data_IF_909337265651
#
_entry.id   IF_909337265651
#
_cell.length_a   1.000
_cell.length_b   1.000
_cell.length_c   1.000
_cell.angle_alpha   90.00
_cell.angle_beta   90.00
_cell.angle_gamma   90.00
#
_symmetry.space_group_name_H-M   'P 1'
#
loop_
_entity.id
_entity.type
_entity.pdbx_description
1 polymer ?
#
# COMPACT_ATOMS: atom_id res chain seq x y z
N UNK A 1 71.20 -2.68 -18.08
CA UNK A 1 71.06 -1.93 -18.74
C UNK A 1 69.49 -1.80 -18.74
N UNK A 2 68.93 -0.95 -17.70
CA UNK A 2 68.32 0.23 -17.69
C UNK A 2 66.79 0.52 -18.65
N UNK A 3 65.49 1.14 -18.18
CA UNK A 3 65.64 1.98 -17.29
C UNK A 3 63.95 2.06 -16.74
N UNK A 4 63.68 2.51 -15.92
CA UNK A 4 62.49 3.68 -15.76
C UNK A 4 61.10 3.48 -16.18
N UNK A 5 59.82 3.35 -15.47
CA UNK A 5 59.18 4.68 -15.40
C UNK A 5 58.33 4.75 -14.54
N UNK A 6 58.02 5.03 -13.32
CA UNK A 6 57.43 5.44 -12.26
C UNK A 6 56.45 6.90 -12.13
N UNK A 7 55.09 5.97 -11.02
CA UNK A 7 53.97 7.53 -11.01
C UNK A 7 52.55 7.21 -9.90
N UNK A 8 52.28 6.50 -9.13
CA UNK A 8 51.60 7.42 -7.80
C UNK A 8 50.12 7.68 -8.31
N UNK A 9 49.92 6.96 -7.47
CA UNK A 9 48.42 7.32 -7.01
C UNK A 9 48.01 7.54 -5.53
N UNK A 10 48.19 8.63 -4.64
CA UNK A 10 48.14 8.54 -3.35
C UNK A 10 46.62 8.20 -2.57
N UNK A 11 46.41 7.48 -1.73
CA UNK A 11 45.51 6.80 -0.90
C UNK A 11 45.57 8.15 0.43
N UNK A 12 44.21 9.13 0.51
CA UNK A 12 44.09 9.70 1.50
C UNK A 12 42.78 9.27 2.11
N UNK A 13 42.88 8.17 3.57
CA UNK A 13 42.42 7.97 4.24
C UNK A 13 41.62 8.86 5.45
N UNK A 14 41.02 9.07 4.91
CA UNK A 14 40.25 9.98 6.53
C UNK A 14 39.76 9.77 7.60
N UNK A 15 40.64 9.41 8.66
CA UNK A 15 40.37 9.06 9.92
C UNK A 15 39.29 9.85 10.61
N UNK A 16 38.11 9.25 10.87
CA UNK A 16 37.18 10.13 11.39
C UNK A 16 37.35 9.69 13.23
N UNK A 17 37.50 10.65 14.38
CA UNK A 17 37.51 10.00 15.57
C UNK A 17 36.56 10.31 16.35
N UNK A 18 36.19 9.13 17.05
CA UNK A 18 35.33 8.57 17.82
C UNK A 18 33.92 8.43 18.22
N UNK A 19 33.47 7.27 18.80
CA UNK A 19 32.18 6.84 19.12
C UNK A 19 31.51 7.80 19.98
N UNK A 20 32.37 8.73 20.99
CA UNK A 20 31.79 9.50 22.10
C UNK A 20 31.26 10.31 21.87
N UNK A 21 31.26 11.16 20.49
CA UNK A 21 30.24 12.66 20.40
C UNK A 21 28.83 11.97 19.87
N UNK A 22 28.87 10.93 19.15
CA UNK A 22 27.27 10.38 18.52
C UNK A 22 26.65 10.32 20.04
N UNK A 23 26.90 9.20 21.13
CA UNK A 23 26.41 8.69 22.30
C UNK A 23 25.99 9.99 22.90
N UNK A 24 27.09 11.02 22.91
CA UNK A 24 26.41 12.26 23.71
C UNK A 24 25.02 12.95 22.84
N UNK A 25 24.94 12.70 21.52
CA UNK A 25 24.05 13.62 20.92
C UNK A 25 22.84 12.76 20.82
N UNK A 26 22.89 11.84 20.75
CA UNK A 26 21.99 10.74 21.53
C UNK A 26 21.17 11.13 22.74
N UNK A 27 22.10 10.98 23.88
CA UNK A 27 21.69 11.09 25.36
C UNK A 27 20.94 12.85 24.74
N UNK A 28 21.30 13.71 24.22
CA UNK A 28 20.53 14.48 23.92
C UNK A 28 19.18 14.87 23.50
N UNK A 29 19.42 13.67 22.34
CA UNK A 29 17.82 13.66 21.74
C UNK A 29 16.80 12.82 23.00
N UNK A 30 17.63 11.98 23.56
CA UNK A 30 16.25 11.66 24.75
C UNK A 30 16.10 12.73 25.68
N UNK A 31 17.34 13.49 25.74
CA UNK A 31 16.81 14.47 26.54
C UNK A 31 15.79 15.56 26.62
N UNK A 32 15.79 16.17 24.82
CA UNK A 32 15.25 16.87 24.06
C UNK A 32 13.77 16.16 24.12
N UNK A 33 13.81 14.85 24.21
CA UNK A 33 12.06 13.93 23.98
C UNK A 33 11.33 14.51 25.00
N UNK A 34 12.31 14.17 26.52
CA UNK A 34 12.00 14.35 28.09
C UNK A 34 11.38 15.43 27.95
N UNK A 35 12.38 16.63 27.93
CA UNK A 35 11.55 18.24 27.86
C UNK A 35 10.64 18.33 26.99
N UNK A 36 10.46 17.82 25.85
CA UNK A 36 9.73 18.25 24.58
C UNK A 36 7.74 17.46 25.52
N UNK A 37 8.08 15.95 25.82
CA UNK A 37 7.21 15.43 26.28
C UNK A 37 6.50 16.55 27.96
N UNK A 38 7.34 16.77 28.80
CA UNK A 38 7.55 17.97 30.06
C UNK A 38 6.88 19.35 29.26
N UNK A 39 7.42 19.79 27.90
CA UNK A 39 6.04 20.86 27.53
C UNK A 39 5.05 20.85 26.85
N UNK A 40 4.66 19.01 26.41
CA UNK A 40 3.53 19.16 26.15
C UNK A 40 2.66 18.67 26.99
N UNK A 41 2.86 18.08 28.53
CA UNK A 41 2.13 18.01 29.86
C UNK A 41 2.15 19.29 30.43
N UNK A 42 2.68 20.75 29.81
CA UNK A 42 3.26 21.81 30.13
C UNK A 42 1.71 22.63 29.59
N UNK A 43 1.85 22.43 28.13
CA UNK A 43 1.23 22.72 26.89
C UNK A 43 -0.43 22.41 27.26
N UNK A 44 -0.71 21.23 27.78
CA UNK A 44 -2.11 20.71 28.18
C UNK A 44 -2.15 20.80 29.33
N UNK A 45 -1.49 21.95 30.24
CA UNK A 45 -1.94 22.20 31.27
C UNK A 45 -1.84 23.86 30.99
N UNK A 46 -1.53 24.56 29.68
CA UNK A 46 -1.55 25.96 29.42
C UNK A 46 -2.41 26.15 28.28
N UNK A 47 -3.46 25.08 27.94
CA UNK A 47 -4.62 25.03 27.10
C UNK A 47 -5.61 26.05 27.79
N UNK A 48 -5.52 26.69 28.85
CA UNK A 48 -6.41 27.53 29.21
C UNK A 48 -5.66 29.58 29.81
N UNK A 49 -5.01 29.61 28.41
CA UNK A 49 -4.77 30.90 28.34
C UNK A 49 -4.17 31.27 26.53
N UNK A 50 -5.01 31.63 25.88
CA UNK A 50 -4.41 32.13 24.37
C UNK A 50 -4.04 33.12 24.35
N UNK A 51 -2.66 33.06 23.73
CA UNK A 51 -2.19 33.72 22.35
C UNK A 51 -0.73 33.63 22.12
N UNK A 52 0.09 32.49 21.23
CA UNK A 52 1.03 32.55 21.18
C UNK A 52 1.79 33.20 19.42
N UNK A 53 1.94 34.21 19.11
CA UNK A 53 2.89 34.99 18.17
C UNK A 53 3.77 35.55 18.54
N UNK A 54 3.38 35.97 20.29
CA UNK A 54 4.44 36.54 20.68
C UNK A 54 5.76 36.01 21.78
N UNK A 55 5.43 34.39 21.74
CA UNK A 55 6.30 33.97 22.65
C UNK A 55 7.78 33.58 22.41
N UNK A 56 8.09 33.71 21.14
CA UNK A 56 9.65 32.95 20.14
C UNK A 56 10.30 34.13 20.48
N UNK A 57 9.92 35.83 20.58
CA UNK A 57 10.31 36.55 20.77
C UNK A 57 10.43 36.44 22.32
N UNK A 58 9.68 36.33 23.27
CA UNK A 58 9.78 36.45 24.71
C UNK A 58 10.66 35.04 25.04
N UNK A 59 10.66 34.15 24.62
CA UNK A 59 12.10 33.13 24.90
C UNK A 59 13.27 33.62 24.91
N UNK A 60 13.70 34.20 23.78
CA UNK A 60 14.83 35.16 23.76
C UNK A 60 15.36 35.99 24.33
N UNK A 61 14.14 36.97 24.47
CA UNK A 61 14.22 37.76 25.53
C UNK A 61 14.03 37.18 27.06
N UNK A 62 13.40 36.41 27.46
CA UNK A 62 13.68 35.63 28.78
C UNK A 62 14.89 34.71 28.76
N UNK A 63 15.59 34.29 28.18
CA UNK A 63 17.57 34.73 27.76
C UNK A 63 18.09 35.60 28.61
N UNK A 64 17.85 36.76 27.93
CA UNK A 64 18.39 38.13 28.08
C UNK A 64 18.11 38.94 29.48
N UNK A 65 16.33 38.14 29.87
CA UNK A 65 16.34 38.67 31.33
C UNK A 65 16.87 37.58 32.57
N UNK A 66 17.07 36.28 32.00
CA UNK A 66 17.91 35.09 33.23
C UNK A 66 19.17 35.39 32.99
N UNK A 67 19.64 36.25 31.90
CA UNK A 67 21.00 36.45 32.33
C UNK A 67 21.01 37.76 33.06
N UNK A 68 20.44 38.80 32.86
CA UNK A 68 20.31 39.82 34.50
C UNK A 68 19.85 39.38 35.84
N UNK A 69 19.16 38.52 35.90
CA UNK A 69 19.10 37.75 37.07
C UNK A 69 20.10 36.76 37.50
N UNK A 70 20.58 36.11 36.48
CA UNK A 70 22.16 35.75 36.72
C UNK A 70 23.28 36.54 37.51
N UNK A 71 23.20 37.73 36.88
CA UNK A 71 24.44 38.89 37.88
C UNK A 71 24.20 38.96 39.04
N UNK A 72 23.02 39.05 39.67
CA UNK A 72 22.40 39.21 41.20
C UNK A 72 22.58 37.56 42.08
N UNK A 73 22.74 36.70 41.28
CA UNK A 73 22.85 35.34 41.60
C UNK A 73 24.88 35.11 42.11
N UNK A 74 25.91 36.45 41.48
CA UNK A 74 26.77 35.86 41.44
C UNK A 74 27.82 36.49 42.69
N UNK A 75 26.84 36.67 43.41
CA UNK A 75 27.14 36.75 44.88
C UNK A 75 27.44 35.44 46.26
N UNK A 76 27.07 34.56 45.31
CA UNK A 76 27.23 33.07 45.98
C UNK A 76 28.05 31.92 45.34
N UNK A 77 29.21 31.66 46.35
CA UNK A 77 30.33 30.81 45.67
C UNK A 77 29.48 29.85 44.98
N UNK A 78 28.80 29.22 45.97
CA UNK A 78 28.63 27.74 45.13
C UNK A 78 27.39 28.13 44.08
N UNK A 79 26.59 29.18 43.37
CA UNK A 79 26.12 29.38 42.76
C UNK A 79 27.25 29.24 40.79
N UNK A 80 28.14 30.24 41.58
CA UNK A 80 29.47 30.18 40.63
C UNK A 80 29.23 29.54 39.43
N UNK A 81 30.55 28.38 40.30
CA UNK A 81 30.51 27.12 39.78
C UNK A 81 29.43 26.29 38.95
N UNK A 82 28.20 26.27 39.67
CA UNK A 82 26.80 25.95 38.96
C UNK A 82 26.90 26.68 37.15
N UNK A 83 26.60 27.76 37.47
CA UNK A 83 26.66 28.90 36.50
C UNK A 83 27.51 28.63 35.32
N UNK A 84 28.99 28.64 35.91
CA UNK A 84 30.10 28.03 34.76
C UNK A 84 29.88 26.79 34.11
N UNK A 85 29.69 26.08 35.40
CA UNK A 85 29.37 24.62 34.11
C UNK A 85 28.25 24.80 33.17
N UNK A 86 26.87 25.01 33.52
CA UNK A 86 26.10 25.33 32.77
C UNK A 86 26.64 26.32 31.06
N UNK A 87 26.95 27.28 31.83
CA UNK A 87 27.77 28.44 30.73
C UNK A 87 28.44 27.62 29.45
N UNK A 88 29.88 26.74 30.14
CA UNK A 88 30.48 25.82 29.28
C UNK A 88 29.38 24.87 28.67
N UNK A 89 28.34 24.13 29.29
CA UNK A 89 27.11 23.25 28.44
C UNK A 89 26.79 23.96 27.48
N UNK A 90 25.83 25.13 27.89
CA UNK A 90 25.52 25.75 26.44
C UNK A 90 26.04 26.04 25.58
N UNK A 91 27.53 26.82 25.55
CA UNK A 91 28.60 27.01 24.70
C UNK A 91 28.76 25.51 23.87
N UNK A 92 28.79 24.51 24.37
CA UNK A 92 29.05 23.28 23.85
C UNK A 92 28.11 22.47 22.93
N UNK A 93 26.77 23.05 23.08
CA UNK A 93 25.12 22.59 22.64
C UNK A 93 25.43 23.81 21.11
N UNK A 94 26.07 25.16 20.95
CA UNK A 94 25.53 26.21 20.38
C UNK A 94 26.99 25.54 19.52
N UNK A 95 27.93 25.36 19.42
CA UNK A 95 29.05 24.85 19.03
C UNK A 95 28.68 23.49 18.07
N UNK A 96 27.65 22.34 18.93
CA UNK A 96 27.15 21.13 17.87
C UNK A 96 25.98 21.41 16.90
N UNK A 97 25.38 22.59 17.47
CA UNK A 97 24.30 23.32 16.40
C UNK A 97 24.47 23.42 15.57
N UNK A 98 25.90 24.71 15.00
CA UNK A 98 26.76 25.02 14.11
C UNK A 98 26.92 23.83 13.57
N UNK A 99 27.78 22.79 13.90
CA UNK A 99 28.10 21.70 13.46
C UNK A 99 27.00 20.88 12.63
N UNK A 100 26.17 20.64 13.61
CA UNK A 100 24.90 19.54 12.95
C UNK A 100 24.48 20.49 11.56
N UNK A 101 24.34 21.79 11.83
CA UNK A 101 23.36 23.03 10.66
C UNK A 101 24.46 22.59 9.25
N UNK A 102 25.92 22.52 9.62
CA UNK A 102 27.02 22.77 8.40
C UNK A 102 26.33 21.17 7.26
N UNK A 103 26.17 20.30 8.53
CA UNK A 103 26.59 18.69 7.80
C UNK A 103 25.29 18.71 7.26
N UNK A 104 23.76 18.82 8.02
CA UNK A 104 23.10 19.22 6.80
C UNK A 104 22.87 20.01 5.13
N UNK A 105 23.55 21.34 5.60
CA UNK A 105 23.66 22.00 4.36
C UNK A 105 24.72 21.26 3.54
N UNK A 106 25.29 20.40 4.13
CA UNK A 106 26.16 19.69 2.73
C UNK A 106 25.21 18.43 2.57
N UNK A 107 23.99 17.82 3.47
CA UNK A 107 23.33 16.64 2.75
C UNK A 107 21.64 16.94 2.31
N UNK A 108 21.39 18.10 2.34
CA UNK A 108 20.10 18.88 1.97
C UNK A 108 20.33 18.67 0.02
N UNK A 109 21.44 19.87 -0.43
CA UNK A 109 21.72 19.74 -1.86
C UNK A 109 21.52 18.34 -2.57
N UNK A 110 22.70 17.41 -1.72
CA UNK A 110 23.00 16.25 -2.18
C UNK A 110 21.88 15.64 -2.76
N UNK A 111 20.73 15.56 -1.42
CA UNK A 111 19.17 15.00 -1.19
C UNK A 111 18.58 15.77 -2.88
N UNK A 112 18.11 17.14 -2.57
CA UNK A 112 17.85 17.75 -3.66
C UNK A 112 18.20 17.00 -4.99
N UNK A 113 19.03 17.10 -5.44
CA UNK A 113 19.65 17.34 -6.89
C UNK A 113 19.22 15.51 -7.40
N UNK A 114 18.48 14.54 -6.63
CA UNK A 114 18.28 13.46 -6.84
C UNK A 114 16.32 13.39 -6.92
N UNK A 115 15.59 14.69 -6.26
CA UNK A 115 14.06 13.92 -6.78
C UNK A 115 13.49 14.87 -7.33
N UNK A 116 14.44 15.76 -8.19
CA UNK A 116 13.45 16.99 -8.72
C UNK A 116 12.98 17.03 -10.36
N UNK A 117 11.91 15.72 -10.28
CA UNK A 117 11.43 15.33 -11.58
C UNK A 117 9.77 15.07 -10.72
N UNK A 118 8.98 16.32 -11.27
CA UNK A 118 7.61 16.07 -10.97
C UNK A 118 7.14 15.67 -11.79
N UNK A 119 5.70 14.60 -11.50
CA UNK A 119 4.75 13.93 -12.04
C UNK A 119 4.24 14.24 -13.59
N UNK A 120 4.18 15.60 -13.30
CA UNK A 120 3.50 15.85 -14.77
C UNK A 120 4.38 16.16 -15.89
N UNK A 121 5.74 16.50 -15.01
CA UNK A 121 6.71 16.51 -16.20
C UNK A 121 6.96 15.05 -16.84
N UNK A 122 7.12 14.53 -15.91
CA UNK A 122 7.02 12.42 -16.66
C UNK A 122 6.15 12.08 -17.26
N UNK A 123 4.79 12.47 -17.10
CA UNK A 123 3.66 12.37 -17.86
C UNK A 123 3.96 12.82 -19.52
N UNK A 124 4.07 14.25 -19.45
CA UNK A 124 4.47 14.95 -20.51
C UNK A 124 5.34 14.55 -21.41
N UNK A 125 6.58 14.07 -20.86
CA UNK A 125 7.82 13.73 -21.95
C UNK A 125 7.47 12.10 -22.54
N UNK A 126 6.72 10.98 -21.60
CA UNK A 126 6.61 10.45 -22.38
C UNK A 126 5.06 10.14 -23.17
N UNK A 127 4.27 11.11 -23.38
CA UNK A 127 3.91 11.81 -24.50
C UNK A 127 4.02 12.11 -25.63
N UNK A 128 5.51 12.70 -25.43
CA UNK A 128 6.02 13.85 -26.36
C UNK A 128 6.92 12.82 -27.28
N UNK A 129 7.48 11.83 -26.78
CA UNK A 129 8.56 10.41 -27.42
C UNK A 129 7.47 9.50 -28.20
N UNK A 130 7.42 9.83 -29.55
CA UNK A 130 6.51 8.97 -30.74
C UNK A 130 7.04 8.64 -30.80
N UNK A 131 8.75 7.84 -30.85
CA UNK A 131 9.38 7.44 -31.40
C UNK A 131 9.51 6.17 -30.06
N UNK A 132 9.42 4.77 -30.54
CA UNK A 132 9.75 3.74 -29.79
C UNK A 132 11.15 3.13 -29.26
N UNK A 133 11.77 3.80 -30.14
CA UNK A 133 13.35 3.25 -29.76
C UNK A 133 13.98 4.46 -29.42
N UNK A 134 13.51 5.47 -28.88
CA UNK A 134 13.58 6.51 -27.86
C UNK A 134 13.04 6.61 -26.99
N UNK A 135 11.76 6.44 -26.89
CA UNK A 135 11.39 5.99 -25.35
C UNK A 135 12.19 4.56 -24.80
N UNK A 136 12.44 3.72 -25.24
CA UNK A 136 13.36 2.35 -24.77
C UNK A 136 14.13 2.79 -24.37
N UNK A 137 14.84 3.78 -24.99
CA UNK A 137 16.51 4.31 -24.22
C UNK A 137 16.22 4.92 -22.93
N UNK A 138 15.03 6.07 -23.30
CA UNK A 138 14.62 6.80 -22.17
C UNK A 138 13.77 6.17 -20.71
N UNK A 139 13.60 5.04 -20.78
CA UNK A 139 13.46 4.01 -19.99
C UNK A 139 14.81 3.68 -19.35
N UNK A 140 15.76 3.17 -20.24
CA UNK A 140 16.99 2.46 -19.48
C UNK A 140 17.40 3.36 -19.22
N UNK A 141 18.25 4.45 -19.34
CA UNK A 141 18.69 6.01 -18.70
C UNK A 141 18.13 5.95 -17.34
N UNK A 142 16.87 6.36 -17.04
CA UNK A 142 16.02 6.28 -15.82
C UNK A 142 16.15 5.33 -15.04
N UNK A 143 15.88 3.62 -15.35
CA UNK A 143 16.30 2.85 -15.55
C UNK A 143 17.94 2.68 -14.50
N UNK A 144 18.77 3.23 -15.16
CA UNK A 144 20.42 2.54 -14.75
C UNK A 144 20.66 3.40 -13.50
N UNK A 145 19.80 5.13 -13.66
CA UNK A 145 19.69 6.34 -12.70
C UNK A 145 19.30 6.02 -11.56
N UNK A 146 17.76 5.30 -11.42
CA UNK A 146 17.18 4.52 -10.27
C UNK A 146 18.13 3.58 -10.01
N UNK A 147 18.69 2.70 -10.42
CA UNK A 147 19.65 1.71 -9.87
C UNK A 147 21.00 1.70 -9.17
N UNK A 148 21.48 2.95 -9.40
CA UNK A 148 22.60 3.65 -9.19
C UNK A 148 22.56 4.28 -8.04
N UNK A 149 21.40 5.10 -7.83
CA UNK A 149 20.84 6.28 -6.63
C UNK A 149 20.52 4.74 -5.70
N UNK A 150 19.38 3.97 -5.55
CA UNK A 150 19.29 2.58 -4.89
C UNK A 150 20.40 2.12 -4.63
N UNK A 151 21.29 1.66 -5.31
CA UNK A 151 22.79 1.30 -5.07
C UNK A 151 23.47 2.11 -3.99
N UNK A 152 23.28 3.32 -4.21
CA UNK A 152 24.39 4.18 -2.84
C UNK A 152 23.26 4.34 -1.56
N UNK A 153 22.45 4.70 -1.83
CA UNK A 153 21.71 4.41 -0.64
C UNK A 153 21.42 3.27 0.15
N UNK A 154 21.28 2.16 -0.39
CA UNK A 154 21.51 0.45 0.29
C UNK A 154 23.26 0.77 0.88
N UNK A 155 24.22 1.24 0.19
CA UNK A 155 25.71 1.21 1.16
C UNK A 155 25.82 2.08 1.87
N UNK A 156 25.42 3.81 1.64
CA UNK A 156 25.19 4.30 2.64
C UNK A 156 24.47 3.68 3.93
N UNK A 157 23.08 3.01 3.98
CA UNK A 157 22.54 2.75 5.19
C UNK A 157 22.81 1.22 5.72
N UNK A 158 23.80 0.74 4.87
CA UNK A 158 24.71 -0.79 5.01
C UNK A 158 26.22 0.13 5.74
N UNK A 159 26.36 0.80 5.62
CA UNK A 159 27.96 1.24 6.08
C UNK A 159 27.27 1.89 7.50
N UNK A 160 26.64 2.86 7.96
CA UNK A 160 25.26 3.00 9.21
C UNK A 160 25.51 1.98 9.24
N UNK A 161 24.57 0.89 9.14
CA UNK A 161 24.62 -0.43 10.43
C UNK A 161 25.34 -0.91 10.64
N UNK A 162 26.67 -1.05 10.05
CA UNK A 162 28.54 -1.51 10.10
C UNK A 162 28.92 -0.45 12.06
N UNK A 163 28.53 0.89 11.34
CA UNK A 163 29.20 1.52 12.50
C UNK A 163 28.61 1.80 13.42
N UNK A 164 27.32 1.22 13.96
CA UNK A 164 26.16 1.10 14.69
C UNK A 164 26.48 -0.38 15.69
N UNK A 165 27.10 -1.27 14.87
CA UNK A 165 27.40 -2.56 15.05
C UNK A 165 28.02 -3.21 16.83
N UNK A 166 29.16 -2.27 16.95
CA UNK A 166 29.56 -2.33 17.99
C UNK A 166 29.24 -1.21 19.02
N UNK A 167 28.18 -0.29 19.28
CA UNK A 167 27.99 0.62 19.92
C UNK A 167 27.29 0.09 21.17
N UNK A 168 27.98 0.85 22.48
CA UNK A 168 27.44 0.32 23.42
C UNK A 168 25.85 0.38 23.82
N UNK A 169 25.37 2.33 23.50
CA UNK A 169 24.29 2.07 23.70
C UNK A 169 23.35 1.14 23.18
N UNK A 170 22.92 0.32 24.15
CA UNK A 170 21.44 -0.41 22.74
C UNK A 170 20.35 -0.10 22.31
N UNK A 171 19.39 1.00 23.20
CA UNK A 171 18.23 1.91 22.77
C UNK A 171 18.84 2.67 21.53
N UNK A 172 19.93 3.36 21.19
CA UNK A 172 20.18 3.78 20.52
C UNK A 172 20.48 3.06 18.71
N UNK A 173 21.44 1.69 18.98
CA UNK A 173 21.28 1.01 18.30
C UNK A 173 20.14 0.83 17.87
N UNK A 174 18.80 -0.04 18.28
CA UNK A 174 17.61 -0.47 17.94
C UNK A 174 16.84 0.88 17.62
N UNK A 175 17.04 2.57 18.02
CA UNK A 175 16.42 3.13 17.08
C UNK A 175 17.02 3.32 15.89
N UNK A 176 17.80 3.28 15.78
CA UNK A 176 18.81 3.77 14.36
C UNK A 176 18.38 2.08 13.48
N UNK A 177 18.63 1.01 13.99
CA UNK A 177 18.36 -0.29 13.10
C UNK A 177 17.10 -0.35 12.98
N UNK A 178 15.76 0.08 13.69
CA UNK A 178 14.60 0.17 13.44
C UNK A 178 14.43 1.15 12.30
N UNK A 179 14.78 2.51 12.49
CA UNK A 179 14.67 3.77 11.43
C UNK A 179 15.03 3.19 10.10
N UNK A 180 16.45 2.44 10.09
CA UNK A 180 16.67 1.81 8.60
C UNK A 180 15.70 0.57 8.34
N UNK A 181 15.52 -0.21 9.23
CA UNK A 181 14.19 -1.14 8.67
C UNK A 181 13.01 -0.12 8.03
N UNK A 182 12.82 0.22 9.01
CA UNK A 182 11.41 1.07 8.65
C UNK A 182 11.58 2.02 7.18
N UNK A 183 12.78 2.59 6.93
CA UNK A 183 12.47 3.39 5.23
C UNK A 183 13.09 2.87 4.66
N UNK A 184 13.89 1.54 4.47
CA UNK A 184 13.86 0.40 3.72
C UNK A 184 13.19 0.11 2.64
N UNK A 185 13.33 -0.16 1.23
CA UNK A 185 12.36 -0.90 0.81
C UNK A 185 12.07 -2.13 0.43
N UNK A 186 10.89 -2.69 1.17
CA UNK A 186 10.41 -4.32 1.80
C UNK A 186 11.46 -5.45 0.89
N UNK A 187 11.81 -5.17 -0.36
CA UNK A 187 12.74 -6.01 -0.55
C UNK A 187 14.00 -6.37 -0.34
N UNK A 188 14.93 -5.04 0.29
CA UNK A 188 15.92 -4.86 0.48
C UNK A 188 16.87 -4.47 1.73
N UNK A 189 16.17 -5.00 2.82
CA UNK A 189 16.52 -4.93 3.92
C UNK A 189 17.86 -5.05 4.32
N UNK A 190 19.05 -4.84 4.72
CA UNK A 190 20.43 -4.87 5.27
C UNK A 190 20.77 -6.51 6.12
N UNK A 191 20.88 -7.67 5.44
CA UNK A 191 21.44 -8.84 6.00
C UNK A 191 21.62 -8.83 7.22
N UNK A 192 22.85 -8.18 7.79
CA UNK A 192 22.82 -7.91 9.13
C UNK A 192 21.40 -8.08 10.64
N UNK A 193 20.40 -6.96 9.68
CA UNK A 193 19.44 -7.10 9.96
C UNK A 193 18.08 -7.54 10.11
N UNK A 194 18.09 -8.54 9.70
CA UNK A 194 17.54 -9.69 8.98
C UNK A 194 17.54 -11.06 9.41
N UNK A 195 19.20 -10.99 9.67
CA UNK A 195 19.77 -12.09 9.91
C UNK A 195 19.33 -12.70 11.44
N UNK A 196 19.17 -11.63 12.36
CA UNK A 196 18.79 -12.20 13.85
C UNK A 196 18.41 -10.66 14.42
N UNK A 197 16.80 -10.44 14.26
CA UNK A 197 16.19 -8.85 14.28
C UNK A 197 15.96 -9.40 15.85
N UNK A 198 15.56 -10.27 16.42
CA UNK A 198 15.76 -10.42 17.92
C UNK A 198 16.71 -9.93 19.07
N UNK A 199 18.26 -10.35 18.15
CA UNK A 199 19.31 -9.98 18.94
C UNK A 199 18.84 -7.97 19.00
N UNK A 200 18.50 -7.28 18.27
CA UNK A 200 18.15 -5.95 18.27
C UNK A 200 16.91 -5.30 18.62
N UNK A 201 16.22 -6.40 19.01
CA UNK A 201 14.88 -6.01 19.67
C UNK A 201 13.91 -5.33 18.33
N UNK A 202 14.49 -5.89 17.27
CA UNK A 202 13.54 -5.28 15.50
C UNK A 202 12.57 -6.00 15.23
N UNK A 203 11.45 -5.48 15.21
CA UNK A 203 10.42 -5.70 14.32
C UNK A 203 10.64 -5.56 12.92
N UNK A 204 9.97 -6.60 12.02
CA UNK A 204 10.20 -6.30 10.53
C UNK A 204 9.02 -6.32 10.09
N UNK A 205 7.79 -5.94 10.77
CA UNK A 205 6.62 -5.61 10.32
C UNK A 205 6.42 -4.29 9.36
N UNK A 206 7.31 -3.32 9.10
CA UNK A 206 7.18 -2.13 8.47
C UNK A 206 7.88 -2.65 6.65
N UNK A 207 8.53 -4.04 6.57
CA UNK A 207 8.93 -4.35 5.58
C UNK A 207 7.35 -5.27 4.60
N UNK A 208 6.15 -5.59 5.65
CA UNK A 208 5.55 -6.21 4.98
C UNK A 208 4.63 -5.43 3.60
N UNK A 209 4.45 -5.94 2.48
CA UNK A 209 3.84 -5.45 1.37
C UNK A 209 2.69 -6.14 0.59
N UNK A 210 1.40 -5.67 0.90
CA UNK A 210 0.76 -6.36 0.09
C UNK A 210 1.19 -6.05 -1.48
N UNK A 211 1.77 -5.12 -2.42
CA UNK A 211 1.72 -4.73 -3.32
C UNK A 211 2.87 -6.08 -3.42
N UNK A 212 3.82 -6.33 -2.96
CA UNK A 212 5.11 -7.25 -3.15
C UNK A 212 4.53 -7.95 -3.05
N UNK A 213 3.73 -8.74 -1.86
CA UNK A 213 2.99 -10.17 -1.97
C UNK A 213 2.16 -10.29 -3.08
N UNK A 214 1.96 -9.52 -4.18
CA UNK A 214 0.51 -9.64 -4.89
C UNK A 214 1.85 -9.95 -5.96
N UNK A 215 3.18 -9.44 -6.12
CA UNK A 215 3.82 -9.43 -7.03
C UNK A 215 4.98 -10.76 -7.56
N UNK A 216 4.69 -11.45 -5.85
CA UNK A 216 5.36 -12.51 -5.95
C UNK A 216 4.63 -13.59 -5.90
N UNK A 217 3.45 -13.65 -5.97
CA UNK A 217 2.05 -14.42 -6.07
C UNK A 217 2.37 -14.42 -7.47
N UNK A 218 1.89 -13.26 -8.63
CA UNK A 218 2.01 -13.59 -10.12
C UNK A 218 3.30 -14.64 -10.38
N UNK A 219 4.64 -14.25 -9.51
CA UNK A 219 5.38 -14.99 -10.00
C UNK A 219 5.68 -16.42 -9.91
N UNK A 220 4.80 -16.59 -9.16
CA UNK A 220 4.63 -18.02 -8.75
C UNK A 220 3.64 -18.47 -10.02
N UNK A 221 2.88 -17.66 -9.93
CA UNK A 221 1.77 -18.32 -11.52
C UNK A 221 2.35 -18.41 -12.33
N UNK A 222 3.07 -17.53 -12.84
CA UNK A 222 4.48 -18.23 -13.76
C UNK A 222 5.47 -19.62 -13.90
N UNK A 223 5.67 -19.64 -13.29
CA UNK A 223 6.14 -20.38 -12.82
C UNK A 223 5.52 -22.36 -13.00
N UNK A 224 4.50 -21.94 -12.17
CA UNK A 224 3.51 -23.03 -12.18
C UNK A 224 2.35 -22.79 -13.04
N UNK A 225 2.09 -23.79 -13.88
CA UNK A 225 0.22 -23.61 -14.64
C UNK A 225 0.03 -24.25 -13.76
N UNK A 226 -1.46 -23.98 -13.52
CA UNK A 226 -2.53 -24.03 -12.20
C UNK A 226 -1.91 -24.01 -11.10
N UNK A 227 -2.22 -23.04 -10.59
CA UNK A 227 -2.12 -22.52 -9.71
C UNK A 227 -3.99 -22.82 -8.59
N UNK A 228 -4.35 -22.83 -7.58
CA UNK A 228 -5.52 -22.81 -7.16
C UNK A 228 -6.17 -21.12 -7.31
N UNK A 229 -5.50 -20.43 -7.16
CA UNK A 229 -6.01 -18.93 -8.02
C UNK A 229 -6.91 -18.85 -9.40
N UNK A 230 -6.17 -19.40 -9.93
CA UNK A 230 -6.46 -19.62 -11.77
C UNK A 230 -7.96 -20.93 -11.48
N UNK A 231 -7.57 -21.70 -10.53
CA UNK A 231 -8.56 -22.57 -10.78
C UNK A 231 -10.47 -21.66 -10.44
N UNK A 232 -10.21 -21.02 -9.32
CA UNK A 232 -11.40 -20.19 -8.92
C UNK A 232 -11.59 -18.74 -9.13
N UNK A 233 -10.53 -18.53 -9.82
CA UNK A 233 -10.67 -17.20 -11.46
C UNK A 233 -11.67 -17.90 -12.56
N UNK A 234 -11.87 -18.95 -12.64
CA UNK A 234 -12.68 -19.49 -13.52
C UNK A 234 -14.14 -19.52 -13.09
N UNK A 235 -14.77 -18.94 -13.65
CA UNK A 235 -16.13 -18.44 -13.05
C UNK A 235 -17.31 -19.62 -12.53
N UNK A 236 -17.32 -21.10 -13.87
CA UNK A 236 -17.77 -22.20 -13.26
C UNK A 236 -17.43 -22.89 -12.34
N UNK A 237 -15.94 -22.78 -12.09
CA UNK A 237 -15.70 -23.74 -11.07
C UNK A 237 -15.67 -22.72 -9.92
N UNK A 238 -15.89 -21.73 -9.84
CA UNK A 238 -15.92 -20.35 -8.53
C UNK A 238 -17.54 -20.86 -8.34
N UNK A 239 -18.64 -20.63 -9.29
CA UNK A 239 -19.99 -21.11 -8.87
C UNK A 239 -20.31 -22.77 -8.25
N UNK A 240 -19.49 -22.89 -8.81
CA UNK A 240 -19.54 -25.19 -8.44
C UNK A 240 -18.86 -24.78 -6.40
N UNK A 241 -17.64 -24.34 -6.85
CA UNK A 241 -17.37 -23.87 -5.33
C UNK A 241 -18.57 -23.53 -3.77
N UNK A 242 -18.17 -22.07 -4.14
CA UNK A 242 -19.53 -21.46 -3.85
C UNK A 242 -21.01 -22.06 -3.55
N UNK A 243 -21.68 -22.97 -4.55
CA UNK A 243 -22.72 -24.72 -4.33
C UNK A 243 -22.72 -24.70 -3.29
N UNK A 244 -21.59 -25.43 -2.63
CA UNK A 244 -21.21 -26.19 -1.26
C UNK A 244 -21.27 -25.12 -0.44
N UNK A 245 -21.36 -23.94 -0.21
CA UNK A 245 -21.65 -23.16 0.99
C UNK A 245 -22.98 -22.75 0.99
N UNK A 246 -24.03 -22.93 -0.13
CA UNK A 246 -25.35 -22.37 -0.01
C UNK A 246 -25.42 -21.00 -0.03
N UNK A 247 -24.78 -20.35 -0.91
CA UNK A 247 -24.77 -18.47 -1.06
C UNK A 247 -25.10 -18.34 -1.99
N UNK A 248 -25.83 -17.58 -2.44
CA UNK A 248 -27.06 -17.35 -3.64
C UNK A 248 -25.73 -16.86 -4.66
N UNK A 249 -25.88 -17.13 -6.08
CA UNK A 249 -24.88 -16.74 -7.04
C UNK A 249 -26.30 -16.38 -8.67
N UNK A 250 -26.08 -15.89 -9.27
CA UNK A 250 -26.53 -15.41 -10.19
C UNK A 250 -27.26 -16.75 -11.02
N UNK A 251 -28.17 -16.99 -11.41
CA UNK A 251 -28.68 -17.47 -12.29
C UNK A 251 -27.96 -17.74 -13.51
N UNK A 252 -27.17 -18.56 -14.61
CA UNK A 252 -26.71 -18.36 -15.90
C UNK A 252 -27.46 -19.74 -16.45
N UNK A 253 -27.48 -18.82 -17.70
CA UNK A 253 -27.65 -20.31 -18.57
C UNK A 253 -26.99 -21.85 -19.19
N UNK A 254 -28.21 -22.58 -19.47
CA UNK A 254 -27.35 -23.72 -19.25
C UNK A 254 -26.37 -24.12 -20.32
N UNK A 255 -26.37 -23.34 -21.77
CA UNK A 255 -25.53 -23.15 -22.70
C UNK A 255 -24.99 -22.12 -22.89
N UNK A 256 -23.55 -22.05 -23.47
CA UNK A 256 -22.92 -20.71 -23.98
C UNK A 256 -23.97 -20.18 -25.43
N UNK A 257 -23.89 -19.48 -26.16
CA UNK A 257 -24.78 -18.76 -27.24
C UNK A 257 -23.51 -18.10 -28.15
N UNK A 258 -23.81 -18.04 -29.46
CA UNK A 258 -23.34 -16.84 -30.89
C UNK A 258 -24.31 -15.78 -30.50
N UNK A 259 -23.25 -14.59 -30.69
CA UNK A 259 -24.43 -12.94 -30.72
C UNK A 259 -25.25 -13.41 -31.99
N UNK A 260 -25.64 -14.49 -32.76
CA UNK A 260 -26.22 -14.47 -33.57
C UNK A 260 -27.44 -15.20 -32.82
N UNK A 261 -27.06 -15.73 -32.25
CA UNK A 261 -28.13 -17.27 -31.59
C UNK A 261 -28.63 -16.18 -29.79
N UNK A 262 -28.25 -15.49 -29.34
CA UNK A 262 -28.50 -14.73 -27.98
C UNK A 262 -30.19 -14.66 -27.69
N UNK A 263 -30.89 -15.52 -26.87
CA UNK A 263 -32.30 -14.79 -26.87
C UNK A 263 -32.88 -13.87 -26.35
N UNK A 264 -33.27 -13.51 -26.86
CA UNK A 264 -34.46 -12.13 -25.86
C UNK A 264 -34.96 -12.37 -25.15
N UNK A 265 -34.01 -12.16 -23.80
CA UNK A 265 -35.09 -12.32 -22.68
C UNK A 265 -34.51 -11.19 -21.84
N UNK A 266 -35.75 -10.79 -20.90
CA UNK A 266 -35.58 -9.25 -19.84
C UNK A 266 -34.70 -10.06 -18.59
N UNK A 267 -34.27 -9.29 -17.75
CA UNK A 267 -33.54 -9.24 -16.49
C UNK A 267 -32.54 -10.10 -16.77
N UNK A 268 -31.35 -9.77 -17.39
CA UNK A 268 -30.39 -10.65 -18.39
C UNK A 268 -28.92 -9.49 -18.60
N UNK A 269 -28.07 -9.92 -17.63
CA UNK A 269 -26.21 -9.92 -18.19
C UNK A 269 -25.99 -10.60 -19.16
N UNK A 270 -25.85 -10.00 -20.43
CA UNK A 270 -25.05 -10.74 -21.88
C UNK A 270 -23.72 -10.13 -21.83
N UNK A 271 -23.06 -11.27 -21.85
CA UNK A 271 -21.26 -10.85 -21.73
C UNK A 271 -20.37 -12.02 -22.38
N UNK A 272 -19.07 -11.75 -22.66
CA UNK A 272 -18.74 -12.63 -23.40
C UNK A 272 -18.14 -13.70 -22.48
N UNK A 273 -17.55 -14.96 -22.75
CA UNK A 273 -16.82 -15.83 -22.03
C UNK A 273 -15.74 -15.18 -21.64
N UNK A 274 -14.80 -14.92 -22.43
CA UNK A 274 -13.40 -13.80 -22.06
C UNK A 274 -13.69 -12.44 -22.36
N UNK A 275 -13.59 -11.81 -21.13
CA UNK A 275 -14.12 -10.21 -21.43
C UNK A 275 -13.29 -9.65 -20.11
N UNK A 276 -12.75 -8.36 -19.90
CA UNK A 276 -12.44 -7.82 -19.05
C UNK A 276 -12.66 -6.23 -19.44
N UNK A 277 -12.80 -5.76 -18.24
CA UNK A 277 -13.21 -4.06 -17.87
C UNK A 277 -14.30 -3.71 -18.86
N UNK A 278 -15.38 -4.37 -18.50
CA UNK A 278 -16.76 -4.45 -19.43
C UNK A 278 -17.28 -4.71 -20.86
N UNK A 279 -16.36 -5.20 -21.54
CA UNK A 279 -16.42 -4.74 -23.23
C UNK A 279 -17.11 -6.10 -23.09
N UNK A 280 -18.21 -5.78 -24.36
CA UNK A 280 -18.87 -6.43 -24.52
C UNK A 280 -20.24 -7.11 -23.01
N UNK A 281 -20.19 -5.86 -22.35
CA UNK A 281 -21.43 -6.44 -21.19
C UNK A 281 -22.09 -6.05 -21.49
N UNK A 282 -23.43 -6.06 -21.29
CA UNK A 282 -24.96 -5.43 -21.90
C UNK A 282 -25.95 -5.83 -20.62
N UNK A 283 -26.70 -5.04 -20.17
CA UNK A 283 -27.77 -5.28 -19.14
C UNK A 283 -28.91 -5.15 -19.96
N UNK A 284 -29.56 -6.07 -19.91
CA UNK A 284 -31.06 -6.40 -20.72
C UNK A 284 -32.21 -6.20 -19.68
N UNK A 285 -33.03 -5.09 -19.59
CA UNK A 285 -33.82 -4.75 -18.53
C UNK A 285 -35.18 -5.54 -19.37
N UNK A 286 -35.13 -4.97 -20.56
CA UNK A 286 -36.41 -5.55 -21.33
C UNK A 286 -36.04 -5.42 -22.78
N UNK A 287 -36.90 -6.12 -24.00
CA UNK A 287 -36.38 -6.28 -25.31
C UNK A 287 -36.06 -4.68 -25.92
N UNK A 288 -36.63 -3.51 -25.07
CA UNK A 288 -36.11 -2.53 -26.18
C UNK A 288 -35.85 -1.39 -24.45
N UNK A 289 -35.08 -1.88 -23.79
CA UNK A 289 -34.23 -1.56 -22.43
C UNK A 289 -32.80 -2.16 -22.16
N UNK A 290 -31.89 -1.90 -23.22
CA UNK A 290 -30.68 -2.31 -22.99
C UNK A 290 -29.34 -1.50 -22.53
N UNK A 291 -28.78 -1.75 -22.23
CA UNK A 291 -27.75 -0.62 -21.64
C UNK A 291 -26.05 -1.49 -22.12
N UNK A 292 -25.18 -0.64 -23.35
CA UNK A 292 -24.33 -1.24 -23.18
C UNK A 292 -23.36 -0.74 -22.27
N UNK A 293 -23.16 -1.18 -21.47
CA UNK A 293 -21.76 -0.92 -20.40
C UNK A 293 -20.38 -0.29 -20.54
N UNK A 294 -19.97 -0.85 -21.50
CA UNK A 294 -18.70 -0.14 -21.81
C UNK A 294 -18.73 1.29 -22.17
N UNK A 295 -19.68 1.31 -23.10
CA UNK A 295 -19.78 2.84 -24.22
C UNK A 295 -20.90 3.63 -23.09
N UNK A 296 -21.67 3.01 -22.06
CA UNK A 296 -22.70 3.82 -21.67
C UNK A 296 -23.87 4.18 -22.62
N UNK A 297 -24.23 3.34 -23.30
CA UNK A 297 -25.01 3.89 -24.36
C UNK A 297 -26.41 2.91 -24.17
N UNK A 298 -27.64 3.12 -24.17
CA UNK A 298 -28.98 2.87 -24.57
C UNK A 298 -29.26 2.18 -25.54
N UNK A 299 -29.52 0.80 -25.88
CA UNK A 299 -29.84 0.52 -27.08
C UNK A 299 -31.70 0.15 -26.74
N UNK A 300 -32.18 0.70 -28.18
CA UNK A 300 -33.52 0.88 -28.22
C UNK A 300 -34.66 -0.37 -28.35
N UNK A 301 -33.71 -2.07 -29.37
CA UNK A 301 -34.42 -2.63 -29.24
C UNK A 301 -33.16 -3.93 -29.59
N UNK A 302 -33.90 -5.18 -29.14
CA UNK A 302 -32.60 -6.11 -29.15
C UNK A 302 -31.96 -6.51 -30.48
N UNK A 303 -32.22 -5.79 -31.47
CA UNK A 303 -31.69 -6.47 -32.80
C UNK A 303 -30.17 -5.39 -32.95
N UNK A 304 -30.55 -4.30 -32.20
CA UNK A 304 -29.51 -3.35 -31.92
C UNK A 304 -28.52 -3.72 -31.15
N UNK A 305 -28.42 -4.37 -29.94
CA UNK A 305 -27.93 -5.44 -29.36
C UNK A 305 -26.82 -6.16 -30.03
N UNK A 306 -27.27 -7.15 -30.67
CA UNK A 306 -26.71 -8.40 -31.86
C UNK A 306 -26.05 -7.44 -33.09
N UNK A 307 -26.24 -6.38 -33.29
CA UNK A 307 -25.19 -5.32 -33.99
C UNK A 307 -24.08 -5.09 -33.37
N UNK A 308 -24.41 -4.20 -32.05
CA UNK A 308 -22.98 -4.25 -31.20
C UNK A 308 -22.34 -5.11 -31.10
N UNK A 309 -22.57 -6.54 -30.58
CA UNK A 309 -21.69 -7.43 -30.08
C UNK A 309 -21.39 -8.21 -31.54
N UNK A 310 -21.82 -7.94 -32.83
CA UNK A 310 -21.23 -8.31 -34.18
C UNK A 310 -20.05 -6.75 -34.33
N UNK A 311 -20.51 -5.61 -33.97
CA UNK A 311 -19.33 -5.13 -33.96
C UNK A 311 -17.94 -5.03 -32.69
N UNK A 312 -18.12 -5.55 -31.93
CA UNK A 312 -17.52 -5.97 -30.78
C UNK A 312 -16.38 -7.01 -30.93
N UNK A 313 -16.91 -8.19 -32.19
CA UNK A 313 -15.91 -9.17 -32.58
C UNK A 313 -15.18 -8.19 -33.66
N UNK A 314 -15.74 -7.63 -34.29
CA UNK A 314 -14.83 -7.06 -35.58
C UNK A 314 -13.60 -5.93 -35.04
N UNK A 315 -14.43 -5.28 -33.88
CA UNK A 315 -12.98 -4.53 -33.40
C UNK A 315 -12.18 -5.18 -32.52
N UNK A 316 -12.16 -6.68 -32.81
CA UNK A 316 -11.56 -7.11 -31.41
C UNK A 316 -11.35 -6.61 -29.63
N UNK A 317 -12.69 -5.85 -29.93
CA UNK A 317 -12.91 -5.72 -28.31
C UNK A 317 -13.49 -6.74 -27.43
N UNK A 318 -14.43 -8.15 -27.86
CA UNK A 318 -14.36 -9.20 -27.50
C UNK A 318 -13.90 -10.52 -28.58
N UNK A 319 -12.75 -11.31 -28.28
CA UNK A 319 -11.81 -12.26 -29.35
C UNK A 319 -12.62 -13.28 -29.51
N UNK A 320 -13.48 -14.20 -28.88
CA UNK A 320 -14.50 -14.94 -29.41
C UNK A 320 -16.02 -15.24 -29.64
N UNK A 321 -16.77 -15.50 -30.34
CA UNK A 321 -17.72 -15.24 -30.61
C UNK A 321 -18.53 -16.37 -29.72
N UNK A 322 -18.24 -16.06 -28.17
CA UNK A 322 -19.05 -17.56 -27.39
C UNK A 322 -19.36 -16.13 -26.56
N UNK A 323 -20.83 -16.25 -25.86
CA UNK A 323 -20.99 -15.31 -25.24
C UNK A 323 -22.20 -16.37 -23.90
N UNK A 324 -22.75 -16.05 -22.89
CA UNK A 324 -22.98 -16.45 -21.67
C UNK A 324 -24.83 -15.13 -21.34
N UNK A 325 -25.58 -15.71 -21.19
CA UNK A 325 -26.65 -15.09 -20.21
C UNK A 325 -26.71 -15.20 -18.71
N UNK A 326 -26.67 -14.30 -17.51
CA UNK A 326 -27.15 -14.70 -16.30
C UNK A 326 -28.21 -13.68 -15.94
N UNK A 327 -28.33 -14.07 -14.66
CA UNK A 327 -29.54 -13.30 -14.24
C UNK A 327 -28.91 -12.04 -13.85
N UNK A 328 -29.61 -10.85 -14.16
CA UNK A 328 -29.30 -9.33 -13.97
C UNK A 328 -30.10 -9.11 -12.41
N UNK A 329 -28.85 -9.13 -11.40
CA UNK A 329 -28.78 -8.48 -9.96
C UNK A 329 -29.02 -6.85 -9.94
N UNK A 330 -30.31 -6.89 -9.40
CA UNK A 330 -30.59 -5.20 -9.11
C UNK A 330 -31.27 -5.40 -7.68
N UNK A 331 -31.11 -4.10 -6.93
CA UNK A 331 -31.12 -3.86 -5.66
C UNK A 331 -32.85 -3.38 -5.35
N UNK A 332 -33.37 -2.81 -6.75
CA UNK A 332 -34.65 -2.48 -7.06
C UNK A 332 -35.29 -2.88 -8.51
N UNK A 333 -36.01 -3.71 -8.90
CA UNK A 333 -36.21 -3.85 -10.33
C UNK A 333 -37.20 -2.95 -10.64
N UNK A 334 -37.95 -2.23 -10.06
CA UNK A 334 -39.19 -1.16 -10.81
C UNK A 334 -37.82 -0.01 -10.87
N UNK A 335 -37.86 0.53 -9.90
CA UNK A 335 -36.47 1.78 -10.19
C UNK A 335 -35.02 1.23 -11.10
N UNK A 336 -34.84 -0.04 -11.24
CA UNK A 336 -33.76 -0.62 -11.93
C UNK A 336 -32.53 0.08 -11.02
N UNK A 337 -32.30 -0.17 -9.96
CA UNK A 337 -31.19 0.66 -9.02
C UNK A 337 -30.37 -0.61 -8.83
N UNK A 338 -29.08 -0.48 -9.77
CA UNK A 338 -27.82 -1.31 -9.87
C UNK A 338 -27.29 -1.87 -8.21
N UNK A 339 -27.27 -3.39 -8.08
CA UNK A 339 -26.69 -4.00 -6.89
C UNK A 339 -25.37 -2.76 -6.69
N UNK A 340 -25.06 -2.93 -5.17
CA UNK A 340 -23.80 -1.99 -4.77
C UNK A 340 -22.97 -3.37 -5.18
N UNK A 341 -21.21 -3.13 -5.70
CA UNK A 341 -20.42 -4.00 -5.12
C UNK A 341 -20.04 -4.11 -3.95
N UNK A 342 -19.77 -5.51 -3.64
CA UNK A 342 -19.00 -5.39 -2.01
C UNK A 342 -18.21 -6.67 -2.32
N UNK A 343 -16.61 -5.97 -2.03
CA UNK A 343 -15.80 -6.68 -2.38
C UNK A 343 -15.10 -7.17 -0.80
N UNK A 344 -14.75 -8.12 -0.45
CA UNK A 344 -14.33 -8.63 0.74
C UNK A 344 -12.54 -8.95 0.36
N UNK A 345 -11.84 -8.50 0.86
CA UNK A 345 -10.36 -8.33 0.89
C UNK A 345 -10.05 -9.58 2.44
N UNK A 346 -9.94 -11.09 1.88
CA UNK A 346 -9.71 -12.31 2.80
C UNK A 346 -8.14 -12.61 2.65
N UNK A 347 -8.39 -13.30 3.91
CA UNK A 347 -6.64 -13.44 4.50
C UNK A 347 -6.51 -14.76 5.05
N UNK A 348 -6.59 -15.74 4.09
CA UNK A 348 -7.01 -16.95 4.90
C UNK A 348 -7.91 -17.28 5.55
N UNK A 349 -9.50 -17.42 5.52
CA UNK A 349 -10.41 -17.24 6.93
C UNK A 349 -10.41 -15.92 7.41
N UNK A 350 -9.90 -14.78 6.94
CA UNK A 350 -10.02 -13.53 8.17
C UNK A 350 -9.86 -12.15 6.67
N UNK A 351 -11.51 -11.51 7.29
CA UNK A 351 -11.49 -10.20 6.06
C UNK A 351 -10.73 -9.32 6.83
N UNK A 352 -10.17 -8.69 6.62
CA UNK A 352 -9.30 -7.15 7.02
C UNK A 352 -9.70 -6.01 6.18
N UNK A 353 -10.47 -5.85 5.22
CA UNK A 353 -10.82 -4.93 4.62
C UNK A 353 -12.01 -5.15 3.81
N UNK A 354 -13.11 -4.26 3.53
CA UNK A 354 -14.36 -4.22 2.52
C UNK A 354 -14.48 -3.19 1.62
N UNK A 355 -14.57 -3.24 0.25
CA UNK A 355 -14.99 -2.31 -0.42
C UNK A 355 -16.36 -2.33 -1.19
N UNK A 356 -17.04 -1.39 -0.52
CA UNK A 356 -18.10 -1.05 -1.11
C UNK A 356 -18.35 -0.15 -2.46
N UNK A 357 -18.89 -0.36 -3.02
CA UNK A 357 -19.29 0.83 -4.55
C UNK A 357 -20.35 0.96 -4.98
N UNK A 358 -20.83 1.98 -5.00
CA UNK A 358 -22.32 2.26 -5.58
C UNK A 358 -21.67 2.94 -7.08
N UNK A 359 -22.72 2.38 -7.73
CA UNK A 359 -22.89 2.69 -9.38
C UNK A 359 -23.36 3.53 -9.63
N UNK A 360 -24.90 4.21 -9.21
CA UNK A 360 -26.23 4.89 -9.82
C UNK A 360 -26.23 6.20 -9.79
N UNK A 361 -24.76 7.04 -9.13
CA UNK A 361 -24.94 7.94 -9.48
C UNK A 361 -23.18 8.90 -9.87
N UNK A 362 -22.61 7.66 -10.71
CA UNK A 362 -21.26 7.44 -11.01
C UNK A 362 -20.90 6.72 -9.84
N UNK A 363 -18.94 6.94 -10.31
CA UNK A 363 -18.13 5.44 -9.09
C UNK A 363 -18.30 6.04 -7.86
N UNK A 364 -18.76 5.61 -6.75
CA UNK A 364 -18.26 6.30 -5.70
C UNK A 364 -17.99 4.93 -4.55
N UNK A 365 -16.84 4.97 -3.83
CA UNK A 365 -16.41 3.96 -3.35
C UNK A 365 -16.26 4.25 -1.26
N UNK A 366 -16.47 2.91 -0.52
CA UNK A 366 -16.75 3.17 1.19
C UNK A 366 -15.70 2.05 0.70
N UNK A 367 -14.65 2.29 2.34
CA UNK A 367 -13.91 1.73 2.77
C UNK A 367 -14.39 0.99 4.34
N UNK A 368 -14.44 -0.05 4.81
CA UNK A 368 -14.20 -0.54 5.90
C UNK A 368 -13.52 -1.83 5.81
N UNK A 369 -13.09 -1.41 8.10
CA UNK A 369 -12.54 -2.80 8.47
C UNK A 369 -12.84 -3.52 8.96
N UNK A 370 -12.49 -4.71 9.35
CA UNK A 370 -13.53 -6.13 9.99
C UNK A 370 -14.67 -5.41 10.93
N UNK A 371 -14.38 -4.36 11.61
CA UNK A 371 -15.09 -3.80 12.87
C UNK A 371 -16.13 -3.19 12.18
N UNK A 372 -16.55 -2.94 11.31
CA UNK A 372 -17.68 -2.42 10.05
C UNK A 372 -17.27 -0.51 10.13
N UNK A 373 -15.82 -0.34 10.91
CA UNK A 373 -15.59 1.30 10.67
C UNK A 373 -15.05 1.46 9.42
N UNK A 374 -15.35 2.60 8.73
CA UNK A 374 -15.10 3.37 7.62
C UNK A 374 -13.62 3.58 7.99
N UNK A 375 -13.18 3.33 6.95
CA UNK A 375 -11.41 3.50 6.86
C UNK A 375 -10.90 4.18 5.62
N UNK A 376 -9.38 5.09 5.82
CA UNK A 376 -9.37 5.55 4.44
C UNK A 376 -7.84 5.06 4.02
N UNK A 377 -8.10 4.43 2.69
CA UNK A 377 -7.00 3.48 2.32
C UNK A 377 -5.76 4.32 1.48
N UNK A 378 -6.47 6.08 1.39
CA UNK A 378 -5.30 6.51 -0.04
C UNK A 378 -5.99 5.88 -1.13
N UNK A 379 -6.61 4.89 -1.25
CA UNK A 379 -7.23 4.79 -2.61
C UNK A 379 -8.78 5.27 -2.94
N UNK A 380 -8.93 5.56 -4.14
CA UNK A 380 -10.28 6.33 -4.20
C UNK A 380 -10.59 7.50 -3.28
N UNK A 381 -9.93 7.53 -2.28
CA UNK A 381 -10.11 8.63 -1.61
C UNK A 381 -11.40 10.21 -1.90
N UNK A 382 -10.88 10.02 -3.24
CA UNK A 382 -11.89 11.60 -4.03
C UNK A 382 -13.05 11.28 -4.21
N UNK A 383 -13.33 10.19 -3.99
CA UNK A 383 -14.82 9.40 -4.47
C UNK A 383 -15.60 8.65 -3.31
N UNK A 384 -15.60 9.44 -2.11
CA UNK A 384 -15.73 8.69 -0.72
C UNK A 384 -17.62 9.06 -0.96
N UNK A 385 -18.47 7.99 -0.50
CA UNK A 385 -19.94 8.15 -0.05
C UNK A 385 -19.87 7.45 1.20
N UNK A 386 -21.12 7.56 1.80
CA UNK A 386 -21.59 6.41 3.55
C UNK A 386 -22.03 5.73 2.30
N UNK A 387 -21.43 4.17 2.58
CA UNK A 387 -21.98 2.82 2.58
C UNK A 387 -22.50 2.55 3.43
N UNK A 388 -23.76 1.54 3.23
CA UNK A 388 -24.12 0.65 4.52
C UNK A 388 -23.59 -0.48 4.95
N UNK A 389 -22.47 -0.31 4.56
CA UNK A 389 -21.39 -1.76 5.44
C UNK A 389 -21.91 -3.27 5.27
N UNK A 390 -21.61 -3.62 6.27
CA UNK A 390 -21.57 -5.45 5.99
C UNK A 390 -22.62 -5.64 7.58
N UNK A 391 -22.96 -7.42 7.57
CA UNK A 391 -22.98 -7.36 8.80
C UNK A 391 -22.06 -8.73 9.29
N UNK A 392 -21.97 -8.80 10.68
CA UNK A 392 -20.88 -9.62 10.92
C UNK A 392 -21.43 -11.10 10.61
N UNK A 393 -22.46 -11.65 10.20
CA UNK A 393 -22.70 -12.87 9.66
C UNK A 393 -22.31 -13.11 8.22
N UNK A 394 -22.61 -12.12 7.40
CA UNK A 394 -21.42 -12.29 6.34
C UNK A 394 -20.06 -12.10 6.25
N UNK A 395 -19.72 -11.29 6.76
CA UNK A 395 -18.35 -11.42 7.23
C UNK A 395 -18.04 -12.94 7.24
N UNK A 396 -18.72 -13.68 8.43
CA UNK A 396 -18.26 -14.93 8.73
C UNK A 396 -18.78 -15.62 7.99
N UNK A 397 -19.80 -15.64 6.92
CA UNK A 397 -19.56 -16.08 5.66
C UNK A 397 -18.58 -16.34 5.12
N UNK A 398 -18.04 -15.45 4.53
CA UNK A 398 -17.10 -14.89 3.88
C UNK A 398 -15.35 -15.24 4.30
N UNK A 399 -15.57 -15.15 5.77
CA UNK A 399 -14.60 -15.37 6.49
C UNK A 399 -14.10 -17.43 6.25
N UNK A 400 -15.28 -18.04 6.46
CA UNK A 400 -15.37 -19.77 6.48
C UNK A 400 -15.27 -20.30 4.92
N UNK A 401 -15.83 -19.43 4.18
CA UNK A 401 -15.70 -19.47 2.39
C UNK A 401 -13.83 -19.41 2.41
N UNK A 402 -13.69 -18.41 2.62
CA UNK A 402 -11.88 -18.42 2.05
C UNK A 402 -10.89 -19.50 2.95
N UNK A 403 -11.58 -19.40 4.04
CA UNK A 403 -10.52 -20.74 4.89
C UNK A 403 -10.77 -21.75 4.44
N UNK A 404 -11.58 -22.72 3.12
CA UNK A 404 -11.70 -23.37 2.23
C UNK A 404 -10.82 -23.19 1.31
N UNK A 405 -10.22 -22.24 1.20
CA UNK A 405 -9.89 -22.07 -0.54
C UNK A 405 -8.06 -22.29 -0.13
N UNK A 406 -7.25 -22.75 -0.62
CA UNK A 406 -5.91 -23.49 -0.40
C UNK A 406 -5.04 -22.24 -0.98
N UNK A 407 -5.44 -20.73 -0.26
CA UNK A 407 -4.74 -19.41 -1.07
C UNK A 407 -4.14 -18.39 -0.17
N UNK A 408 -3.46 -17.93 0.22
CA UNK A 408 -3.24 -16.83 1.58
C UNK A 408 -4.31 -15.46 0.94
N UNK A 409 -4.95 -15.38 0.31
CA UNK A 409 -5.46 -14.15 -0.09
C UNK A 409 -6.65 -14.38 -1.31
N UNK A 410 -7.66 -14.27 -1.19
CA UNK A 410 -8.48 -13.91 -2.37
C UNK A 410 -9.76 -12.72 -2.24
N UNK A 411 -9.63 -11.80 -3.14
CA UNK A 411 -10.89 -10.74 -2.99
C UNK A 411 -12.21 -11.71 -3.18
N UNK A 412 -13.14 -11.77 -2.59
CA UNK A 412 -14.02 -12.19 -2.67
C UNK A 412 -15.12 -11.12 -3.27
N UNK A 413 -16.46 -11.03 -4.60
CA UNK A 413 -16.91 -10.08 -4.74
C UNK A 413 -18.16 -10.79 -4.98
N UNK A 414 -19.38 -9.64 -4.27
CA UNK A 414 -20.60 -9.68 -4.32
C UNK A 414 -21.05 -8.34 -4.95
N UNK A 415 -22.49 -9.07 -5.19
CA UNK A 415 -23.54 -7.55 -5.29
C UNK A 415 -24.50 -7.83 -4.03
N UNK A 416 -25.13 -6.46 -3.46
CA UNK A 416 -26.24 -6.28 -2.82
C UNK A 416 -27.04 -6.62 -3.64
N UNK A 417 -28.08 -7.56 -3.38
CA UNK A 417 -29.74 -7.57 -3.44
C UNK A 417 -30.29 -7.30 -2.43
N UNK A 418 -30.76 -6.11 -1.60
CA UNK A 418 -31.72 -5.86 -0.69
C UNK A 418 -30.89 -6.57 0.61
N UNK A 419 -30.96 -7.39 1.80
CA UNK A 419 -30.35 -7.58 2.42
C UNK A 419 -29.75 -8.78 2.43
N UNK A 420 -29.49 -9.18 1.23
CA UNK A 420 -28.87 -10.79 0.67
C UNK A 420 -27.38 -10.32 0.03
N UNK A 421 -26.59 -11.27 0.19
CA UNK A 421 -25.67 -11.04 -0.70
C UNK A 421 -25.39 -11.57 -1.94
N UNK A 422 -25.41 -11.78 -2.75
CA UNK A 422 -24.84 -12.11 -4.55
C UNK A 422 -23.78 -12.50 -4.95
N UNK A 423 -22.78 -13.72 -4.78
CA UNK A 423 -21.65 -13.89 -5.26
C UNK A 423 -21.68 -13.98 -6.87
N UNK A 424 -20.83 -12.99 -6.85
CA UNK A 424 -20.24 -12.42 -8.03
C UNK A 424 -18.80 -13.09 -8.27
N UNK A 425 -17.82 -13.09 -7.81
CA UNK A 425 -16.24 -13.98 -8.92
C UNK A 425 -15.57 -13.39 -7.61
N UNK A 426 -14.46 -14.11 -7.77
CA UNK A 426 -13.60 -14.96 -7.00
C UNK A 426 -12.10 -14.00 -7.75
N UNK A 427 -11.28 -12.84 -7.44
CA UNK A 427 -10.76 -12.10 -7.54
C UNK A 427 -8.99 -12.18 -6.97
N UNK A 428 -8.56 -13.29 -7.52
CA UNK A 428 -7.05 -13.38 -6.45
C UNK A 428 -5.94 -12.09 -6.93
N UNK A 429 -6.70 -11.41 -7.93
CA UNK A 429 -5.34 -10.50 -8.35
C UNK A 429 -6.31 -9.02 -8.38
N UNK A 430 -6.42 -8.58 -7.31
CA UNK A 430 -7.27 -7.14 -7.61
C UNK A 430 -6.35 -6.00 -8.27
N UNK A 431 -7.40 -5.26 -8.81
CA UNK A 431 -6.63 -3.90 -10.21
C UNK A 431 -6.32 -2.51 -9.02
N UNK A 432 -5.30 -2.19 -9.38
CA UNK A 432 -4.95 -1.14 -8.31
C UNK A 432 -4.16 -1.29 -7.43
N UNK A 433 -3.68 -2.96 -6.82
CA UNK A 433 -3.11 -2.98 -5.37
C UNK A 433 -2.13 -2.11 -5.21
N UNK A 434 -1.73 -1.72 -6.15
CA UNK A 434 -0.41 -0.06 -5.53
C UNK A 434 -0.54 0.81 -5.29
N UNK A 435 -1.46 1.02 -4.64
CA UNK A 435 -2.47 2.56 -5.15
C UNK A 435 -2.79 2.95 -3.78
N UNK A 436 -2.69 1.77 -3.05
CA UNK A 436 -2.78 1.62 -1.17
C UNK A 436 -2.00 2.72 -0.97
N UNK A 437 -2.25 3.64 0.48
CA UNK A 437 -1.27 4.63 0.90
C UNK A 437 0.10 3.41 1.61
N UNK A 438 0.93 3.67 2.28
CA UNK A 438 1.96 2.74 2.42
C UNK A 438 1.24 2.59 3.83
N UNK A 439 0.73 2.78 4.87
CA UNK A 439 0.07 1.93 6.08
C UNK A 439 -0.77 1.49 5.53
N UNK A 440 -1.70 1.13 4.53
CA UNK A 440 -2.81 0.46 4.24
C UNK A 440 -1.99 -1.11 3.72
N UNK A 441 -0.86 -0.40 2.37
CA UNK A 441 0.00 -1.74 1.68
C UNK A 441 0.99 -2.45 3.31
N UNK A 442 1.19 -2.00 4.04
CA UNK A 442 1.88 -2.75 4.97
C UNK A 442 0.77 -3.53 5.80
N UNK A 443 -0.28 -3.19 6.31
CA UNK A 443 -1.27 -3.61 6.91
C UNK A 443 -1.63 -4.43 6.31
N UNK A 444 -1.83 -4.87 4.96
CA UNK A 444 -2.49 -5.98 3.75
C UNK A 444 -1.44 -7.08 3.90
N UNK A 445 0.24 -6.55 4.05
CA UNK A 445 0.79 -7.18 3.95
C UNK A 445 1.31 -7.73 5.43
N UNK A 446 1.08 -7.86 6.37
CA UNK A 446 0.88 -8.71 7.68
C UNK A 446 -0.21 -9.32 7.33
N UNK A 447 -0.65 -9.11 7.10
CA UNK A 447 -2.12 -10.01 6.89
C UNK A 447 -2.10 -11.03 5.77
N UNK A 448 -1.39 -10.69 4.61
CA UNK A 448 -0.89 -11.98 4.01
C UNK A 448 -0.13 -12.94 4.59
N UNK A 449 1.23 -12.58 5.47
CA UNK A 449 2.33 -12.84 5.78
C UNK A 449 1.64 -14.19 6.56
N UNK A 450 0.62 -13.71 7.46
CA UNK A 450 -0.03 -14.10 8.42
C UNK A 450 -0.44 -15.59 7.82
N UNK A 451 -1.52 -15.28 6.71
CA UNK A 451 -2.61 -16.25 6.31
C UNK A 451 -1.42 -17.18 5.53
N UNK A 452 -0.35 -16.69 5.15
CA UNK A 452 0.83 -18.01 4.64
C UNK A 452 1.04 -18.61 5.37
N UNK A 453 1.63 -18.39 6.40
CA UNK A 453 1.84 -18.90 7.56
C UNK A 453 0.91 -20.02 8.37
N UNK A 454 -0.41 -19.28 8.42
CA UNK A 454 -1.91 -20.08 8.60
C UNK A 454 -2.17 -21.44 7.60
N UNK A 455 -2.05 -20.88 6.51
CA UNK A 455 -2.20 -22.22 5.67
C UNK A 455 -1.21 -23.02 5.32
N UNK A 456 0.27 -22.82 5.55
CA UNK A 456 1.31 -23.75 5.66
C UNK A 456 1.49 -24.51 6.77
N UNK A 457 0.92 -23.84 7.78
CA UNK A 457 0.78 -25.01 8.83
C UNK A 457 -0.45 -26.25 9.11
N UNK A 458 -1.63 -25.76 8.10
CA UNK A 458 -2.89 -26.65 8.06
C UNK A 458 -2.50 -27.43 6.98
N UNK A 459 -1.61 -27.12 5.81
CA UNK A 459 -0.92 -28.28 5.29
C UNK A 459 -0.11 -29.25 5.56
N UNK A 460 0.90 -28.54 6.76
CA UNK A 460 1.69 -29.64 7.31
C UNK A 460 1.01 -30.41 8.14
N UNK A 461 -0.56 -30.22 8.77
CA UNK A 461 -1.23 -30.67 9.64
C UNK A 461 -1.87 -32.03 9.16
N UNK A 462 -2.02 -31.90 7.78
CA UNK A 462 -2.50 -32.69 6.73
C UNK A 462 -4.11 -32.04 7.10
N UNK A 463 -4.40 -30.93 6.48
CA UNK A 463 -5.69 -30.32 6.23
C UNK A 463 -5.97 -30.35 5.08
N UNK A 464 -7.03 -31.33 4.80
CA UNK A 464 -7.25 -31.50 3.35
C UNK A 464 -8.71 -30.46 2.97
N UNK A 465 -8.63 -29.88 1.74
CA UNK A 465 -9.58 -28.70 1.58
C UNK A 465 -10.85 -29.45 0.56
N UNK A 466 -11.76 -30.51 1.30
CA UNK A 466 -12.52 -31.15 1.14
C UNK A 466 -13.51 -30.50 -0.30
N UNK A 467 -14.09 -28.74 0.01
CA UNK A 467 -14.52 -28.08 -1.01
C UNK A 467 -13.71 -27.76 -2.46
N UNK A 468 -12.41 -27.28 -2.13
CA UNK A 468 -11.37 -27.22 -3.29
C UNK A 468 -11.90 -28.15 -4.42
N UNK A 469 -10.89 -29.10 -3.38
CA UNK A 469 -10.91 -31.03 -4.33
C UNK A 469 -11.99 -31.34 -5.04
N UNK A 470 -13.75 -30.99 -5.04
CA UNK A 470 -14.73 -31.57 -5.37
C UNK A 470 -14.59 -30.54 -7.00
N UNK A 471 -13.49 -29.61 -7.27
CA UNK A 471 -13.26 -28.74 -8.71
C UNK A 471 -12.52 -29.80 -9.48
#
# INVERSE_FOLDING_TARGET
MSNETHRLIGSECVSFESQDEFERAYQYDVYIRKLNRELDAIDRNMGRTKSKKRFIYNTITSVVKFKKTLRRLKSIPSMQVKIASLEKKITAYEKHIEETSEQQKIITPLVNQLFDIRDEHMRTIARTIDDRAELIKFIDEITVKKQKSEQVFNQILQFCSQVYKTHQDRELVHLIYQKIVDDFPPSLPPELLVRDPAKYDLTLESQDSFSSSMVRRQRLNQIKENNVEATLDNKFKAYQFVDQFSIRRPHIAAHSFKASEVPAKPNVVIKPMDGAGSRGVYLVYSDNDIIDLKRNERLSAFHELKKQMEQDLKKEWVIEDHWYAEELILKDHYSKESARDIKFYAFYGKVELILEIDRNQGLHYCWWDREGKRVKTGKYDNYLFVGEGVSEDEITMVEKMSKEIPSPFMRIDFLRQNDELVFGEFTPKPGNYADFSRTIDQKLGTAFNRAEVCLNEDLLRGRYFEKYKKL
#
